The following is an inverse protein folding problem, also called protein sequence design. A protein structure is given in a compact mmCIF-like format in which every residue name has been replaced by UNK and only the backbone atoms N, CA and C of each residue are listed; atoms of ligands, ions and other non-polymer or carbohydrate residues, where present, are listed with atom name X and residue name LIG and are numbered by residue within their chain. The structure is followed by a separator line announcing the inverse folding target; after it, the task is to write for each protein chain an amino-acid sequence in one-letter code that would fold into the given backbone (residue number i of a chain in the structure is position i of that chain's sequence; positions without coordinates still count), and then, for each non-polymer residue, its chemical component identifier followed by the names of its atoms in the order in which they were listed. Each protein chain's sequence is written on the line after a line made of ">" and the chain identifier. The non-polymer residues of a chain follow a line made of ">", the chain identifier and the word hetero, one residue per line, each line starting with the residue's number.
data_IF_235123301383
#
_entry.id   IF_235123301383
#
_cell.length_a   1.000
_cell.length_b   1.000
_cell.length_c   1.000
_cell.angle_alpha   90.00
_cell.angle_beta   90.00
_cell.angle_gamma   90.00
#
_symmetry.space_group_name_H-M   'P 1'
#
loop_
_entity.id
_entity.type
_entity.pdbx_description
1 polymer ?
#
# COMPACT_ATOMS: atom_id res chain seq x y z
N UNK A 1 -5.51 16.70 16.32
CA UNK A 1 -4.06 17.09 17.28
C UNK A 1 -3.82 16.06 18.18
N UNK A 2 -4.52 15.51 19.05
CA UNK A 2 -3.78 14.25 20.00
C UNK A 2 -3.68 12.87 19.19
N UNK A 3 -4.28 12.39 17.95
CA UNK A 3 -4.18 11.50 17.15
C UNK A 3 -2.94 11.18 16.53
N UNK A 4 -2.38 12.61 15.92
CA UNK A 4 -0.83 12.99 15.48
C UNK A 4 0.01 12.72 16.79
N UNK A 5 0.01 13.39 17.59
CA UNK A 5 1.43 13.67 19.18
C UNK A 5 1.42 12.18 19.33
N UNK A 6 -0.33 10.75 19.68
CA UNK A 6 0.19 10.10 20.10
C UNK A 6 1.04 8.87 18.87
N UNK A 7 0.89 8.82 17.91
CA UNK A 7 1.75 8.04 16.51
C UNK A 7 2.78 9.12 16.54
N UNK A 8 2.75 10.01 16.61
CA UNK A 8 4.02 10.66 16.56
C UNK A 8 5.28 9.82 18.02
N UNK A 9 5.00 10.12 18.61
CA UNK A 9 5.66 9.27 20.31
C UNK A 9 6.00 8.13 20.52
N UNK A 10 5.33 6.95 19.30
CA UNK A 10 5.46 6.13 19.13
C UNK A 10 6.54 5.68 18.10
N UNK A 11 6.73 6.93 17.05
CA UNK A 11 7.91 6.64 16.15
C UNK A 11 9.04 6.63 17.22
N UNK A 12 9.81 5.48 18.01
CA UNK A 12 11.35 5.07 18.07
C UNK A 12 12.17 4.62 17.28
N UNK A 13 12.27 4.84 15.62
CA UNK A 13 13.11 4.93 14.95
C UNK A 13 12.94 3.40 14.22
N UNK A 14 12.07 2.69 14.59
CA UNK A 14 11.69 1.51 13.74
C UNK A 14 10.64 1.76 12.90
N UNK A 15 11.07 0.77 11.25
CA UNK A 15 10.48 1.36 10.13
C UNK A 15 9.26 1.12 10.23
N UNK A 16 8.39 2.49 9.79
CA UNK A 16 6.56 2.79 10.25
C UNK A 16 6.27 3.03 9.04
N UNK A 17 5.03 2.10 8.92
CA UNK A 17 3.99 2.60 7.55
C UNK A 17 3.30 3.51 8.27
N UNK A 18 2.68 4.47 8.03
CA UNK A 18 1.24 4.95 8.32
C UNK A 18 0.33 4.94 7.12
N UNK A 19 -0.78 4.45 6.94
CA UNK A 19 -1.41 3.92 5.96
C UNK A 19 -2.66 5.06 6.17
N UNK A 20 -3.29 6.40 5.40
CA UNK A 20 -4.11 6.89 5.52
C UNK A 20 -4.94 6.23 4.14
N UNK A 21 -5.77 5.53 4.58
CA UNK A 21 -6.96 5.18 3.56
C UNK A 21 -8.39 6.12 3.24
N UNK A 22 -8.76 6.66 1.93
CA UNK A 22 -9.69 7.74 1.92
C UNK A 22 -9.84 8.74 2.53
N UNK A 23 -8.80 8.61 3.57
CA UNK A 23 -9.06 10.19 4.41
C UNK A 23 -8.54 10.89 3.68
N UNK A 24 -8.81 11.91 2.32
CA UNK A 24 -9.02 12.65 1.88
C UNK A 24 -10.48 13.82 2.52
N UNK A 25 -11.03 13.47 2.80
CA UNK A 25 -12.33 13.82 3.65
C UNK A 25 -12.27 14.38 4.82
N UNK A 26 -10.91 13.99 5.44
CA UNK A 26 -10.27 14.74 6.69
C UNK A 26 -9.42 15.42 6.33
N UNK A 27 -9.01 15.96 5.32
CA UNK A 27 -8.26 17.16 4.65
C UNK A 27 -8.88 18.10 4.46
N UNK A 28 -9.89 18.32 4.50
CA UNK A 28 -10.90 19.81 4.69
C UNK A 28 -11.09 20.14 5.66
N UNK A 29 -10.26 19.55 6.69
CA UNK A 29 -10.06 20.12 8.20
C UNK A 29 -8.51 20.88 8.00
N UNK A 30 -8.53 22.31 8.13
CA UNK A 30 -6.96 22.93 8.23
C UNK A 30 -6.44 22.34 8.79
N UNK A 31 -6.65 22.19 10.36
CA UNK A 31 -5.59 21.96 11.16
C UNK A 31 -5.04 20.05 10.73
N UNK A 32 -5.74 19.23 10.57
CA UNK A 32 -5.28 17.97 10.33
C UNK A 32 -4.71 18.24 8.61
N UNK A 33 -5.06 18.73 8.13
CA UNK A 33 -3.82 19.17 6.50
C UNK A 33 -2.96 19.80 7.01
N UNK A 34 -2.69 21.03 7.56
CA UNK A 34 -1.22 21.40 8.38
C UNK A 34 -0.26 20.55 9.00
N UNK A 35 -0.97 19.40 9.80
CA UNK A 35 -0.23 18.68 10.58
C UNK A 35 0.70 17.75 9.47
N UNK A 36 -0.53 17.30 9.07
CA UNK A 36 0.16 16.29 7.28
C UNK A 36 1.05 16.67 6.87
N UNK A 37 1.13 17.73 6.36
CA UNK A 37 2.13 18.66 5.36
C UNK A 37 3.41 18.87 6.54
N UNK A 38 3.19 18.50 7.62
CA UNK A 38 4.57 18.48 8.52
C UNK A 38 4.85 16.86 8.88
N UNK A 39 4.49 16.27 8.97
CA UNK A 39 4.37 15.00 8.45
C UNK A 39 5.32 14.58 7.31
N UNK A 40 4.56 14.96 6.07
CA UNK A 40 5.05 14.22 5.07
C UNK A 40 7.02 15.30 4.59
N UNK A 41 7.03 15.92 5.33
CA UNK A 41 8.55 16.63 5.28
C UNK A 41 9.34 15.94 6.29
N UNK A 42 8.83 15.99 7.43
CA UNK A 42 9.54 15.19 8.86
C UNK A 42 9.82 13.95 8.87
N UNK A 43 8.60 12.89 8.85
CA UNK A 43 8.61 11.76 9.30
C UNK A 43 9.76 10.91 8.61
N UNK A 44 10.20 11.24 7.61
CA UNK A 44 11.39 10.38 6.81
C UNK A 44 12.85 10.67 7.85
N UNK A 45 12.90 11.36 8.73
CA UNK A 45 14.14 11.29 9.61
C UNK A 45 13.39 11.07 11.13
N UNK A 46 12.52 10.27 10.64
CA UNK A 46 12.06 9.11 12.47
C UNK A 46 11.71 7.92 11.56
N UNK A 47 12.24 7.22 10.17
CA UNK A 47 12.10 5.93 9.52
C UNK A 47 10.67 6.25 9.12
N UNK A 48 10.21 6.51 9.34
CA UNK A 48 8.70 6.29 8.69
C UNK A 48 8.30 6.92 7.69
N UNK A 49 7.06 6.21 6.69
CA UNK A 49 6.78 6.87 5.52
C UNK A 49 4.93 6.75 5.44
N UNK A 50 4.52 7.49 4.60
CA UNK A 50 3.07 7.66 5.10
C UNK A 50 2.65 7.14 3.38
N UNK A 51 1.91 6.08 3.75
CA UNK A 51 0.95 5.88 2.40
C UNK A 51 -0.81 6.36 2.23
N UNK A 52 -0.80 6.83 1.27
CA UNK A 52 -2.26 7.32 0.65
C UNK A 52 -3.12 6.53 0.06
N UNK A 53 -3.58 6.21 0.60
CA UNK A 53 -4.74 5.34 -0.78
C UNK A 53 -6.01 5.66 -0.82
N UNK A 54 -6.90 5.92 -2.28
CA UNK A 54 -7.55 6.47 -2.85
C UNK A 54 -8.32 6.02 -4.02
N UNK A 55 -9.40 5.75 -3.91
CA UNK A 55 -10.33 5.00 -5.29
C UNK A 55 -10.18 6.41 -6.36
N UNK A 56 -10.60 7.44 -5.50
CA UNK A 56 -10.24 8.60 -6.38
C UNK A 56 -9.40 9.75 -7.11
N UNK A 57 -8.80 9.98 -8.00
CA UNK A 57 -7.91 10.81 -7.63
C UNK A 57 -8.13 12.13 -8.10
N UNK A 58 -9.59 12.42 -8.62
CA UNK A 58 -10.30 13.39 -8.57
C UNK A 58 -10.40 14.03 -7.46
N UNK A 59 -11.01 13.25 -6.26
CA UNK A 59 -11.27 13.44 -4.62
C UNK A 59 -9.58 14.21 -4.31
N UNK A 60 -8.50 13.61 -4.58
CA UNK A 60 -7.26 14.62 -4.19
C UNK A 60 -7.18 15.67 -5.08
N UNK A 61 -7.31 15.26 -6.03
CA UNK A 61 -6.95 17.11 -6.86
C UNK A 61 -8.14 18.07 -6.44
N UNK A 62 -9.02 17.98 -6.14
CA UNK A 62 -9.81 18.65 -5.36
C UNK A 62 -9.56 19.41 -3.75
N UNK A 63 -8.83 18.53 -3.57
CA UNK A 63 -8.15 18.81 -1.78
C UNK A 63 -7.32 20.07 -1.63
N UNK A 64 -7.42 20.85 -0.88
CA UNK A 64 -6.42 21.50 -0.20
C UNK A 64 -4.79 21.05 -0.23
N UNK A 65 -4.81 19.66 0.08
CA UNK A 65 -3.65 19.12 -0.38
C UNK A 65 -2.93 18.37 -1.69
N UNK A 66 -3.71 18.74 -2.37
CA UNK A 66 -3.25 18.26 -3.77
C UNK A 66 -1.74 18.62 -4.32
N UNK A 67 -1.28 20.19 -3.98
CA UNK A 67 -0.23 20.44 -4.37
C UNK A 67 1.20 19.41 -3.30
N UNK A 68 0.81 18.97 -2.24
CA UNK A 68 1.53 19.03 -1.42
C UNK A 68 1.56 17.55 -1.46
N UNK A 69 0.81 16.82 -1.59
CA UNK A 69 0.66 15.26 -2.11
C UNK A 69 1.29 15.06 -3.95
N UNK A 70 1.41 15.84 -4.40
CA UNK A 70 1.86 16.17 -5.83
C UNK A 70 3.29 16.32 -6.07
N UNK A 71 3.73 17.52 -4.82
CA UNK A 71 5.25 17.51 -4.86
C UNK A 71 5.88 16.20 -3.57
N UNK A 72 5.36 15.62 -2.48
CA UNK A 72 6.14 14.66 -1.63
C UNK A 72 5.98 13.21 -1.98
N UNK A 73 4.89 12.92 -2.78
CA UNK A 73 4.70 12.11 -3.09
C UNK A 73 5.51 11.01 -4.04
N UNK A 74 6.48 11.18 -4.03
CA UNK A 74 7.64 10.47 -5.14
C UNK A 74 7.36 9.02 -5.91
N UNK A 75 6.91 8.10 -4.92
CA UNK A 75 6.64 7.30 -5.40
C UNK A 75 4.68 7.34 -5.69
N UNK A 76 4.47 6.47 -6.81
CA UNK A 76 2.98 6.22 -6.75
C UNK A 76 2.57 5.13 -7.85
N UNK A 77 1.65 4.28 -7.13
CA UNK A 77 1.29 3.27 -7.13
C UNK A 77 -0.27 3.01 -7.72
N UNK A 78 -0.10 3.04 -9.60
CA UNK A 78 -1.38 3.30 -10.03
C UNK A 78 -1.79 1.95 -10.49
N UNK A 79 -3.21 2.15 -10.27
CA UNK A 79 -4.13 0.88 -10.62
C UNK A 79 -4.86 0.71 -12.11
N UNK A 80 -5.49 0.13 -13.02
CA UNK A 80 -5.81 -0.22 -14.35
C UNK A 80 -7.28 0.53 -14.05
N UNK A 81 -7.13 1.76 -15.02
CA UNK A 81 -8.51 2.57 -14.99
C UNK A 81 -9.16 2.69 -16.52
N UNK A 82 -10.02 2.32 -16.83
CA UNK A 82 -10.71 2.22 -18.24
C UNK A 82 -10.68 3.40 -18.88
N UNK A 83 -11.10 4.32 -17.90
CA UNK A 83 -11.77 5.66 -17.85
C UNK A 83 -10.60 6.49 -18.00
N UNK A 84 -9.40 6.04 -18.04
CA UNK A 84 -8.47 6.99 -17.81
C UNK A 84 -8.13 7.92 -18.87
N UNK A 85 -8.64 7.80 -20.19
CA UNK A 85 -8.67 8.14 -21.65
C UNK A 85 -10.23 9.00 -21.62
N UNK A 86 -10.54 9.20 -20.72
CA UNK A 86 -11.96 10.08 -20.88
C UNK A 86 -11.65 11.26 -20.72
N UNK A 87 -11.68 12.35 -21.28
CA UNK A 87 -11.02 13.96 -21.35
C UNK A 87 -11.31 14.23 -20.28
N UNK A 88 -12.51 14.09 -19.21
CA UNK A 88 -12.47 14.98 -17.76
C UNK A 88 -11.30 13.73 -16.64
N UNK A 89 -11.29 13.07 -17.05
CA UNK A 89 -10.21 11.71 -16.23
C UNK A 89 -9.18 12.05 -16.41
N UNK A 90 -9.00 11.94 -17.73
CA UNK A 90 -7.49 12.32 -17.97
C UNK A 90 -6.38 13.00 -17.81
N UNK A 91 -7.51 14.24 -17.86
CA UNK A 91 -7.21 15.79 -17.45
C UNK A 91 -6.31 16.17 -16.18
N UNK A 92 -7.63 14.85 -14.92
CA UNK A 92 -6.67 14.82 -13.55
C UNK A 92 -5.48 13.92 -13.71
N UNK A 93 -5.56 12.98 -14.08
CA UNK A 93 -4.26 12.19 -14.68
C UNK A 93 -2.60 12.90 -14.76
N UNK A 94 -3.05 13.96 -15.93
CA UNK A 94 -1.95 15.11 -16.48
C UNK A 94 -1.69 15.80 -15.33
N UNK A 95 -2.67 16.74 -14.34
CA UNK A 95 -1.98 17.14 -13.39
C UNK A 95 -1.54 16.40 -12.13
N UNK A 96 -1.79 15.01 -12.25
CA UNK A 96 -0.48 14.26 -10.82
C UNK A 96 0.80 14.03 -11.65
N UNK A 97 1.08 14.74 -13.32
CA UNK A 97 2.33 14.32 -14.09
C UNK A 97 2.98 13.05 -14.90
N UNK A 98 0.95 12.53 -15.39
CA UNK A 98 1.31 11.32 -16.26
C UNK A 98 1.23 12.22 -17.56
N UNK A 99 1.81 11.74 -18.32
CA UNK A 99 2.00 11.61 -20.26
C UNK A 99 0.84 10.86 -20.65
N UNK A 100 0.40 10.97 -21.79
CA UNK A 100 -0.90 10.69 -22.69
C UNK A 100 -0.28 9.30 -22.83
N UNK A 101 1.16 8.76 -22.95
CA UNK A 101 1.01 7.18 -23.28
C UNK A 101 0.64 6.59 -21.91
N UNK A 102 1.36 7.00 -20.88
CA UNK A 102 1.18 6.73 -19.92
C UNK A 102 -0.73 6.62 -18.75
N UNK A 103 -1.20 7.08 -19.43
CA UNK A 103 -2.46 6.88 -19.36
C UNK A 103 -3.09 6.05 -19.80
N UNK A 104 -2.51 5.99 -21.26
CA UNK A 104 -3.03 4.84 -22.78
C UNK A 104 -2.74 3.61 -21.76
N UNK A 105 -1.78 3.30 -21.33
CA UNK A 105 -1.10 2.18 -20.69
C UNK A 105 -1.93 1.54 -19.66
N UNK A 106 -2.27 2.79 -18.69
CA UNK A 106 -3.74 2.59 -17.78
C UNK A 106 -5.01 2.19 -17.87
N UNK A 107 -5.74 2.32 -19.42
CA UNK A 107 -6.60 2.29 -19.69
C UNK A 107 -6.80 1.12 -20.56
N UNK A 108 -5.51 0.76 -20.81
CA UNK A 108 -5.20 -0.89 -21.01
C UNK A 108 -5.22 -2.00 -20.35
N UNK A 109 -4.20 -1.93 -19.28
CA UNK A 109 -4.00 -2.61 -18.05
C UNK A 109 -5.08 -3.65 -17.70
N UNK A 110 -4.71 -4.57 -17.68
CA UNK A 110 -5.53 -5.72 -16.43
C UNK A 110 -5.61 -5.53 -15.28
N UNK A 111 -7.35 -4.71 -14.88
CA UNK A 111 -7.42 -5.07 -13.42
C UNK A 111 -6.80 -6.59 -12.48
N UNK A 112 -6.98 -6.28 -11.13
CA UNK A 112 -6.45 -7.25 -10.18
C UNK A 112 -4.71 -8.38 -10.76
N UNK A 113 -4.04 -7.70 -11.94
CA UNK A 113 -2.77 -8.52 -12.61
C UNK A 113 -1.69 -7.08 -12.71
N UNK A 114 -2.29 -5.68 -13.48
CA UNK A 114 -1.40 -4.84 -14.08
C UNK A 114 -1.31 -3.67 -12.64
N UNK A 115 -0.12 -3.42 -12.61
CA UNK A 115 0.10 -2.42 -11.66
C UNK A 115 1.53 -1.34 -12.01
N UNK A 116 1.13 -0.06 -12.05
CA UNK A 116 2.15 1.13 -13.01
C UNK A 116 2.58 2.07 -11.71
N UNK A 117 3.96 1.42 -11.62
CA UNK A 117 5.06 1.91 -10.79
C UNK A 117 5.37 3.52 -11.50
N UNK A 118 5.33 4.58 -10.38
CA UNK A 118 5.60 5.87 -11.19
C UNK A 118 6.95 5.82 -9.69
N UNK A 119 8.62 6.30 -9.66
CA UNK A 119 8.85 6.73 -9.33
C UNK A 119 10.20 7.44 -9.51
N UNK A 120 11.08 7.97 -8.69
CA UNK A 120 12.31 8.53 -8.88
C UNK A 120 13.20 8.23 -10.04
N UNK A 121 13.29 6.11 -9.88
CA UNK A 121 13.83 6.04 -10.80
C UNK A 121 13.54 5.39 -12.19
N UNK A 122 12.63 5.73 -12.54
CA UNK A 122 11.61 5.86 -13.47
C UNK A 122 10.20 5.01 -13.47
N UNK A 123 9.42 4.97 -14.49
CA UNK A 123 8.04 4.42 -14.99
C UNK A 123 7.99 2.88 -15.00
N UNK A 124 7.36 2.03 -14.75
CA UNK A 124 7.03 0.55 -15.36
C UNK A 124 5.63 -0.28 -15.31
N UNK A 125 5.04 -0.48 -15.82
CA UNK A 125 3.55 -1.54 -15.64
C UNK A 125 4.89 -2.96 -15.37
N UNK A 126 4.21 -3.30 -14.10
CA UNK A 126 4.50 -4.31 -13.57
C UNK A 126 3.18 -5.07 -13.50
N UNK A 127 3.69 -6.62 -12.80
CA UNK A 127 2.43 -7.45 -12.09
C UNK A 127 3.28 -8.15 -10.98
N UNK A 128 2.44 -8.31 -9.88
CA UNK A 128 2.62 -8.71 -8.46
C UNK A 128 2.85 -10.48 -8.83
N UNK A 129 4.35 -10.67 -8.95
CA UNK A 129 4.00 -12.58 -9.67
C UNK A 129 4.10 -13.23 -8.69
N UNK A 130 3.26 -13.08 -7.45
CA UNK A 130 2.86 -13.48 -6.03
C UNK A 130 2.57 -15.10 -6.40
N UNK A 131 3.47 -15.79 -5.75
CA UNK A 131 3.52 -17.52 -5.71
C UNK A 131 2.34 -17.69 -4.70
N UNK A 132 2.28 -18.89 -4.75
CA UNK A 132 0.59 -20.08 -4.51
C UNK A 132 1.24 -19.48 -2.48
N UNK A 133 2.20 -19.63 -2.39
CA UNK A 133 2.64 -18.95 -0.85
C UNK A 133 2.24 -17.64 -0.61
N UNK A 134 2.68 -16.77 -1.54
CA UNK A 134 2.90 -15.57 -1.21
C UNK A 134 1.18 -14.91 -1.53
N UNK A 135 0.27 -15.66 -1.85
CA UNK A 135 -0.75 -15.36 -2.49
C UNK A 135 -1.62 -15.87 -0.58
N UNK A 136 -1.18 -17.60 -0.29
CA UNK A 136 -2.10 -17.29 0.98
C UNK A 136 -1.29 -16.48 1.64
N UNK A 137 -0.57 -15.52 2.34
CA UNK A 137 -0.29 -14.97 3.35
C UNK A 137 -0.89 -13.90 2.78
N UNK A 138 -0.49 -13.16 1.62
CA UNK A 138 -0.98 -11.28 1.21
C UNK A 138 -2.04 -11.58 0.97
N UNK A 139 -3.12 -12.44 0.13
CA UNK A 139 -4.31 -12.11 -0.14
C UNK A 139 -5.16 -12.59 0.60
N UNK A 140 -4.94 -13.23 1.84
CA UNK A 140 -6.09 -13.70 2.77
C UNK A 140 -6.76 -12.85 3.71
N UNK A 141 -7.83 -11.87 2.95
CA UNK A 141 -8.73 -11.43 3.00
C UNK A 141 -9.67 -10.95 2.58
N UNK A 142 -10.58 -12.47 2.52
CA UNK A 142 -11.76 -12.92 2.33
C UNK A 142 -12.47 -13.10 3.45
N UNK A 143 -13.62 -12.39 3.89
CA UNK A 143 -14.68 -12.45 4.97
C UNK A 143 -14.31 -13.63 5.68
N UNK A 144 -14.33 -15.23 5.00
CA UNK A 144 -14.10 -16.28 5.57
C UNK A 144 -12.88 -16.67 6.26
N UNK A 145 -11.32 -15.87 6.01
CA UNK A 145 -9.96 -16.54 6.37
C UNK A 145 -9.99 -15.50 7.78
N UNK A 146 -11.06 -14.52 7.95
CA UNK A 146 -10.97 -14.07 9.74
C UNK A 146 -10.65 -14.93 10.51
N UNK A 147 -12.23 -15.70 9.99
CA UNK A 147 -12.87 -16.36 11.66
C UNK A 147 -11.66 -18.20 11.31
N UNK A 148 -10.94 -18.37 10.17
CA UNK A 148 -10.07 -19.42 9.99
C UNK A 148 -8.40 -19.24 10.58
N UNK A 149 -8.39 -17.71 10.18
CA UNK A 149 -7.01 -17.73 10.63
C UNK A 149 -7.11 -17.73 12.15
N UNK A 150 -7.91 -17.39 13.22
CA UNK A 150 -8.16 -17.26 14.42
C UNK A 150 -8.23 -18.51 15.32
N UNK A 151 -8.95 -19.51 14.22
CA UNK A 151 -9.47 -21.11 14.54
C UNK A 151 -7.68 -21.68 14.59
N UNK A 152 -6.82 -21.17 13.63
CA UNK A 152 -5.94 -21.82 13.70
C UNK A 152 -4.88 -21.31 14.34
N UNK A 153 -4.69 -20.16 14.68
CA UNK A 153 -3.81 -19.65 15.63
C UNK A 153 -4.23 -19.91 17.09
N UNK A 154 -5.38 -20.39 17.59
CA UNK A 154 -6.05 -20.43 18.60
C UNK A 154 -5.60 -21.78 18.95
N UNK A 155 -5.60 -23.11 17.62
CA UNK A 155 -5.05 -24.13 18.25
C UNK A 155 -3.61 -24.47 17.93
N UNK A 156 -2.65 -23.54 17.39
CA UNK A 156 -1.79 -23.90 16.82
C UNK A 156 -0.49 -22.79 17.76
N UNK A 157 -1.23 -21.86 18.26
CA UNK A 157 -0.31 -20.74 18.83
C UNK A 157 0.48 -20.02 17.63
N UNK A 158 1.47 -19.01 18.08
CA UNK A 158 2.33 -18.42 17.03
C UNK A 158 3.01 -18.64 16.03
N UNK A 159 3.89 -19.57 16.89
CA UNK A 159 5.31 -20.78 16.32
C UNK A 159 4.51 -22.03 15.26
N UNK A 160 3.36 -22.52 15.47
CA UNK A 160 2.84 -23.58 14.70
C UNK A 160 2.01 -22.73 13.38
N UNK A 161 1.16 -21.61 13.51
CA UNK A 161 0.52 -21.11 13.16
C UNK A 161 0.80 -20.91 11.48
N UNK A 162 2.34 -20.72 11.05
CA UNK A 162 2.69 -20.65 9.65
C UNK A 162 2.43 -21.85 9.17
N UNK A 163 2.66 -22.76 9.56
CA UNK A 163 2.71 -24.07 9.33
C UNK A 163 1.55 -24.97 8.92
N UNK A 164 0.79 -24.62 10.20
CA UNK A 164 -0.58 -25.22 9.90
C UNK A 164 -1.56 -24.52 8.51
N UNK A 165 -1.73 -23.12 8.72
CA UNK A 165 -2.28 -22.16 7.56
C UNK A 165 -1.89 -22.57 6.37
N UNK A 166 -0.85 -22.67 6.32
CA UNK A 166 -0.34 -23.25 4.56
C UNK A 166 -0.81 -24.50 4.14
N UNK A 167 -0.90 -25.74 5.45
CA UNK A 167 -1.10 -26.99 5.14
C UNK A 167 -2.75 -26.84 4.75
N UNK A 168 -3.66 -25.96 5.72
CA UNK A 168 -4.75 -25.31 5.23
C UNK A 168 -5.17 -24.52 4.01
N UNK A 169 -4.50 -24.17 3.37
CA UNK A 169 -4.19 -23.68 2.28
C UNK A 169 -4.22 -24.55 1.19
N UNK A 170 -3.78 -25.42 1.38
CA UNK A 170 -3.52 -27.09 0.78
C UNK A 170 -2.01 -26.94 0.10
N UNK A 171 -0.94 -26.17 0.55
CA UNK A 171 0.51 -25.63 0.29
C UNK A 171 1.02 -26.44 1.77
N UNK A 172 1.28 -28.00 1.29
CA UNK A 172 1.59 -29.09 2.58
C UNK A 172 3.23 -28.86 2.12
N UNK A 173 3.47 -28.72 1.00
CA UNK A 173 5.17 -28.80 0.32
C UNK A 173 5.79 -27.90 1.09
N UNK A 174 5.12 -25.89 0.85
CA UNK A 174 5.60 -25.31 1.36
C UNK A 174 5.99 -25.29 2.64
N UNK A 175 5.00 -25.80 3.84
CA UNK A 175 4.50 -26.21 5.28
C UNK A 175 6.29 -26.74 5.78
N UNK A 176 6.47 -28.02 4.91
CA UNK A 176 7.08 -29.30 5.04
C UNK A 176 8.99 -28.38 4.91
N UNK A 177 9.05 -27.55 4.37
CA UNK A 177 9.92 -25.93 4.01
C UNK A 177 10.58 -25.36 5.44
N UNK A 178 10.07 -25.13 6.28
CA UNK A 178 9.87 -24.20 7.16
C UNK A 178 10.80 -24.98 8.40
N UNK A 179 10.86 -26.40 8.87
CA UNK A 179 11.96 -26.61 9.18
C UNK A 179 13.42 -26.00 9.24
N UNK A 180 13.53 -26.12 7.82
CA UNK A 180 15.03 -25.52 6.79
C UNK A 180 15.17 -23.88 6.90
N UNK A 181 14.26 -23.19 6.84
CA UNK A 181 14.34 -21.65 7.09
C UNK A 181 15.22 -21.22 8.00
N UNK A 182 16.37 -21.39 7.90
CA UNK A 182 17.52 -20.29 8.62
C UNK A 182 16.99 -19.07 8.00
N UNK A 183 16.96 -18.40 8.78
CA UNK A 183 16.80 -16.48 8.64
C UNK A 183 18.35 -16.52 8.61
N UNK A 184 18.94 -16.19 7.58
CA UNK A 184 20.40 -15.51 7.65
C UNK A 184 20.15 -14.20 7.96
N UNK A 185 20.37 -13.94 9.58
CA UNK A 185 20.79 -12.91 10.02
C UNK A 185 21.82 -12.33 9.05
N UNK A 186 21.31 -11.16 8.09
CA UNK A 186 22.13 -10.07 7.33
C UNK A 186 22.98 -9.27 8.66
N UNK A 187 23.75 -9.40 9.45
CA UNK A 187 24.59 -8.47 9.60
C UNK A 187 25.71 -8.00 8.93
N UNK A 188 25.53 -6.57 8.36
CA UNK A 188 25.57 -6.11 7.83
C UNK A 188 25.44 -4.59 8.21
#
# INVERSE_FOLDING_TARGET
>A
SYLFHRIEDRLDGAPTLIIIDEGWLALDDAAFASQLREWLKTLRKKNASVIFATQSLSDIDASPLAPVLIESCHTRLLLPNERAIEPQIGAVYRRFGLNDRQIDILARATPKRDYYCQSRRGNRLFELGLSDVALALCAASAKADQPTITAIHAEHGSDGFLAAWLRHRGLGWAADLIPDLTLEENDQ
#
